data_IF_168700671202
#
_entry.id   IF_168700671202
#
_cell.length_a   1.000
_cell.length_b   1.000
_cell.length_c   1.000
_cell.angle_alpha   90.00
_cell.angle_beta   90.00
_cell.angle_gamma   90.00
#
_symmetry.space_group_name_H-M   'P 1'
#
loop_
_entity.id
_entity.type
_entity.pdbx_description
1 polymer ?
#
# COMPACT_ATOMS: atom_id res chain seq x y z
N UNK A 1 11.13 0.82 -30.41
CA UNK A 1 10.59 0.92 -29.44
C UNK A 1 11.49 1.61 -28.22
N UNK A 2 10.91 2.98 -27.99
CA UNK A 2 11.56 3.79 -26.81
C UNK A 2 11.56 3.03 -25.37
N UNK A 3 12.54 2.47 -24.59
CA UNK A 3 12.66 2.27 -22.94
C UNK A 3 12.34 3.23 -22.68
N UNK A 4 10.87 3.46 -21.74
CA UNK A 4 10.54 4.37 -20.67
C UNK A 4 11.60 4.40 -19.92
N UNK A 5 12.18 5.63 -19.67
CA UNK A 5 13.34 5.23 -18.16
C UNK A 5 12.21 4.99 -16.97
N UNK A 6 12.24 4.02 -16.30
CA UNK A 6 11.49 3.87 -14.78
C UNK A 6 12.43 4.90 -14.20
N UNK A 7 12.31 5.64 -13.54
CA UNK A 7 12.79 6.84 -12.44
C UNK A 7 12.63 6.09 -10.75
N UNK A 8 14.66 6.40 -10.52
CA UNK A 8 14.82 5.58 -9.45
C UNK A 8 13.61 6.33 -8.43
N UNK A 9 12.96 5.04 -7.65
CA UNK A 9 12.18 5.40 -5.97
C UNK A 9 12.68 6.07 -5.28
N UNK A 10 12.04 7.30 -4.95
CA UNK A 10 12.11 8.02 -4.07
C UNK A 10 12.04 7.65 -2.58
N UNK A 11 12.88 7.70 -2.09
CA UNK A 11 12.55 7.44 -0.70
C UNK A 11 12.34 8.70 0.41
N UNK A 12 11.11 7.89 1.32
CA UNK A 12 10.30 8.92 1.81
C UNK A 12 11.02 8.06 3.16
N UNK A 13 10.88 8.85 4.05
CA UNK A 13 11.43 8.56 5.91
C UNK A 13 10.24 9.33 6.73
N UNK A 14 9.40 8.50 7.05
CA UNK A 14 8.80 9.58 7.89
C UNK A 14 8.70 9.50 9.81
N UNK A 15 9.03 10.07 10.22
CA UNK A 15 9.71 10.87 11.77
C UNK A 15 8.74 11.30 12.49
N UNK A 16 7.81 11.30 13.08
CA UNK A 16 7.21 12.65 14.22
C UNK A 16 9.19 12.57 14.97
N UNK A 17 8.81 14.15 15.24
CA UNK A 17 9.72 15.05 15.97
C UNK A 17 9.71 14.73 16.81
N UNK A 18 11.00 14.12 17.09
CA UNK A 18 11.02 14.05 18.95
C UNK A 18 13.35 14.72 18.89
N UNK A 19 13.04 16.16 19.59
CA UNK A 19 14.41 16.22 19.28
C UNK A 19 15.41 16.42 20.33
N UNK A 20 16.66 15.53 19.67
CA UNK A 20 17.56 15.05 20.37
C UNK A 20 18.88 14.74 19.74
N UNK A 21 19.87 15.55 20.32
CA UNK A 21 20.99 15.96 20.02
C UNK A 21 21.68 14.29 19.13
N UNK A 22 22.87 14.53 17.84
CA UNK A 22 23.65 13.94 17.13
C UNK A 22 23.42 12.93 16.55
N UNK A 23 22.80 12.60 15.41
CA UNK A 23 23.07 11.87 14.20
C UNK A 23 23.31 12.33 12.72
N UNK A 24 23.51 11.07 11.88
CA UNK A 24 23.61 10.96 10.90
C UNK A 24 22.36 11.93 10.36
N UNK A 25 22.53 13.07 9.56
CA UNK A 25 21.32 13.25 8.95
C UNK A 25 21.34 12.68 7.96
N UNK A 26 20.27 11.25 7.38
CA UNK A 26 20.01 11.37 6.11
C UNK A 26 19.15 11.92 5.87
N UNK A 27 18.97 12.97 5.48
CA UNK A 27 18.29 13.68 4.38
C UNK A 27 17.04 13.07 3.99
N UNK A 28 15.70 13.27 4.32
CA UNK A 28 14.51 12.60 4.31
C UNK A 28 13.38 13.72 3.38
N UNK A 29 13.01 12.69 2.18
CA UNK A 29 12.11 13.99 1.35
C UNK A 29 11.04 14.53 2.39
N UNK A 30 10.56 15.71 1.77
CA UNK A 30 9.42 16.16 2.63
C UNK A 30 8.20 16.07 2.35
N UNK A 31 7.20 15.90 2.98
CA UNK A 31 5.93 15.19 2.99
C UNK A 31 5.17 15.94 1.85
N UNK A 32 5.41 17.13 1.14
CA UNK A 32 5.14 18.17 -0.31
C UNK A 32 5.50 16.82 -1.20
N UNK A 33 6.90 16.65 -1.21
CA UNK A 33 7.58 16.00 -2.34
C UNK A 33 7.02 14.38 -2.52
N UNK A 34 6.26 13.81 -1.21
CA UNK A 34 6.17 12.08 -1.23
C UNK A 34 4.65 12.79 -1.88
N UNK A 35 3.68 13.67 -1.60
CA UNK A 35 2.18 13.69 -1.89
C UNK A 35 2.48 14.30 -3.42
N UNK A 36 3.57 14.81 -4.09
CA UNK A 36 3.54 15.02 -5.12
C UNK A 36 4.17 13.90 -6.45
N UNK A 37 5.15 13.01 -6.13
CA UNK A 37 5.05 11.75 -5.99
C UNK A 37 3.96 10.87 -6.05
N UNK A 38 3.62 10.97 -5.34
CA UNK A 38 1.70 10.23 -5.29
C UNK A 38 0.90 10.11 -5.80
N UNK A 39 0.96 11.46 -6.17
CA UNK A 39 -0.11 12.46 -7.34
C UNK A 39 0.04 11.78 -8.65
N UNK A 40 1.89 11.63 -8.72
CA UNK A 40 2.18 11.77 -10.43
C UNK A 40 1.92 10.02 -10.88
N UNK A 41 1.87 8.90 -9.57
CA UNK A 41 1.81 7.77 -9.59
C UNK A 41 3.49 7.05 -9.37
N UNK A 42 3.91 7.68 -8.79
CA UNK A 42 5.57 7.42 -8.18
C UNK A 42 5.19 6.58 -7.12
N UNK A 43 6.19 5.58 -6.55
CA UNK A 43 6.34 5.10 -5.36
C UNK A 43 7.79 5.95 -4.59
N UNK A 44 6.75 5.54 -3.33
CA UNK A 44 7.67 6.24 -2.19
C UNK A 44 8.00 5.15 -1.58
N UNK A 45 8.96 5.30 -0.51
CA UNK A 45 9.78 4.29 0.29
C UNK A 45 8.75 5.10 1.52
N UNK A 46 8.42 4.43 2.42
CA UNK A 46 8.27 4.70 3.95
C UNK A 46 8.60 3.89 4.53
N UNK A 47 9.21 4.48 5.75
CA UNK A 47 9.66 3.97 7.08
C UNK A 47 9.31 4.16 8.17
N UNK A 48 8.98 3.11 9.17
CA UNK A 48 8.78 3.55 10.75
C UNK A 48 9.88 3.32 11.58
N UNK A 49 9.23 3.96 13.01
CA UNK A 49 10.27 4.42 13.64
C UNK A 49 11.13 2.61 14.46
N UNK A 50 12.36 2.99 14.36
CA UNK A 50 13.06 1.95 15.33
C UNK A 50 12.44 1.00 16.14
N UNK A 51 11.98 1.27 17.02
CA UNK A 51 11.06 1.06 18.15
C UNK A 51 9.50 0.54 17.78
N UNK A 52 9.72 0.46 16.77
CA UNK A 52 7.82 -0.33 15.70
C UNK A 52 7.78 -1.30 14.90
N UNK A 53 8.45 -1.11 14.06
CA UNK A 53 9.13 -2.89 13.24
C UNK A 53 10.11 -2.68 12.74
N UNK A 54 10.59 -0.92 12.25
CA UNK A 54 12.03 -0.75 11.93
C UNK A 54 12.11 -1.17 10.53
N UNK A 55 10.81 -1.25 9.36
CA UNK A 55 10.47 -1.89 8.11
C UNK A 55 10.41 -0.65 7.21
N UNK A 56 10.84 -0.86 6.29
CA UNK A 56 10.45 -0.53 5.30
C UNK A 56 9.01 -0.48 4.33
N UNK A 57 8.39 -0.04 3.68
CA UNK A 57 7.19 0.05 2.47
C UNK A 57 8.02 0.42 1.34
N UNK A 58 7.47 -0.03 0.32
CA UNK A 58 7.36 0.49 -0.79
C UNK A 58 5.70 0.80 -1.10
N UNK A 59 4.87 2.24 -1.63
CA UNK A 59 3.82 2.88 -1.28
C UNK A 59 3.69 3.43 -2.52
N UNK A 60 2.71 2.97 -3.72
CA UNK A 60 1.92 4.24 -4.17
C UNK A 60 0.40 4.10 -3.61
N UNK A 61 -0.09 5.15 -4.69
CA UNK A 61 -1.58 5.54 -4.54
C UNK A 61 -2.28 4.02 -5.81
N UNK A 62 -3.34 3.37 -5.73
CA UNK A 62 -3.80 2.35 -6.02
C UNK A 62 -4.81 2.51 -7.62
N UNK A 63 -4.83 4.07 -7.65
CA UNK A 63 -5.20 4.25 -8.49
C UNK A 63 -4.34 4.87 -10.03
N UNK A 64 -3.25 4.81 -9.75
CA UNK A 64 -2.15 4.78 -10.30
C UNK A 64 -1.51 3.64 -10.59
N UNK A 65 -1.88 2.51 -10.16
CA UNK A 65 -1.34 1.39 -10.11
C UNK A 65 -1.49 0.86 -11.60
N UNK A 66 -0.17 0.24 -12.62
CA UNK A 66 0.24 -0.28 -13.51
C UNK A 66 0.58 -1.40 -12.94
N UNK A 67 0.76 -2.40 -14.38
CA UNK A 67 1.26 -3.49 -14.56
C UNK A 67 2.51 -3.32 -14.56
N UNK A 68 3.29 -2.45 -14.60
CA UNK A 68 4.91 -2.65 -14.63
C UNK A 68 4.93 -2.11 -13.49
N UNK A 69 4.59 -0.95 -12.67
CA UNK A 69 4.46 -1.20 -11.24
C UNK A 69 4.71 -1.95 -10.16
N UNK A 70 3.05 -2.87 -10.43
CA UNK A 70 2.86 -4.03 -9.92
C UNK A 70 4.10 -5.00 -10.27
N UNK A 71 4.43 -5.30 -11.55
CA UNK A 71 5.48 -6.38 -11.40
C UNK A 71 6.87 -5.59 -10.82
N UNK A 72 7.05 -4.53 -10.75
CA UNK A 72 8.40 -3.61 -9.97
C UNK A 72 8.18 -4.25 -8.36
N UNK A 73 7.26 -3.94 -7.81
CA UNK A 73 6.98 -4.40 -6.40
C UNK A 73 7.30 -6.16 -6.23
N UNK A 74 6.49 -6.37 -7.11
CA UNK A 74 6.94 -8.36 -7.16
C UNK A 74 8.21 -8.52 -7.27
N UNK A 75 9.05 -8.13 -7.66
CA UNK A 75 10.12 -8.66 -8.01
C UNK A 75 11.36 -7.75 -6.91
N UNK A 76 10.91 -6.80 -6.50
CA UNK A 76 12.03 -5.91 -5.62
C UNK A 76 11.91 -5.36 -4.09
N UNK A 77 10.57 -6.15 -3.86
CA UNK A 77 9.36 -6.40 -2.09
C UNK A 77 9.45 -7.70 -2.04
N UNK A 78 8.53 -7.75 -0.58
CA UNK A 78 8.29 -9.49 0.08
C UNK A 78 7.30 -9.95 -1.35
N UNK A 79 6.96 -9.32 -2.14
CA UNK A 79 5.93 -9.73 -3.75
C UNK A 79 4.66 -10.20 -2.53
N UNK A 80 4.31 -9.79 -1.12
CA UNK A 80 3.02 -9.64 -0.59
C UNK A 80 2.56 -8.21 -0.78
N UNK A 81 1.01 -8.01 -2.09
CA UNK A 81 1.21 -7.02 -2.48
C UNK A 81 -0.45 -6.30 -1.33
N UNK A 82 -0.58 -5.88 -0.14
CA UNK A 82 -1.50 -5.36 0.55
C UNK A 82 -1.93 -3.92 0.22
N UNK A 83 -3.01 -4.20 0.24
CA UNK A 83 -4.07 -2.42 -0.45
C UNK A 83 -4.77 -2.30 0.59
N UNK A 84 -4.37 -1.23 1.42
CA UNK A 84 -4.83 -0.10 2.29
C UNK A 84 -5.92 0.32 2.05
N UNK A 85 -7.13 0.17 2.95
CA UNK A 85 -8.29 0.91 2.31
C UNK A 85 -9.69 1.27 4.01
N UNK A 86 -10.19 1.96 3.50
CA UNK A 86 -10.80 2.06 4.93
C UNK A 86 -12.27 1.21 5.13
N UNK A 87 -12.64 1.41 6.42
CA UNK A 87 -13.35 0.21 7.28
C UNK A 87 -14.80 0.54 6.18
N UNK A 88 -15.24 1.69 5.69
CA UNK A 88 -16.43 1.85 5.07
C UNK A 88 -17.09 0.57 3.52
N UNK A 89 -15.62 1.35 2.67
CA UNK A 89 -15.12 0.28 1.90
C UNK A 89 -15.24 -1.33 2.08
N UNK A 90 -14.16 -1.27 3.46
CA UNK A 90 -14.36 -2.92 3.96
C UNK A 90 -15.58 -3.86 3.84
N UNK A 91 -16.58 -3.09 4.27
CA UNK A 91 -17.80 -2.87 4.70
C UNK A 91 -18.97 -3.36 3.18
N UNK A 92 -18.62 -2.08 2.24
CA UNK A 92 -19.50 -1.93 1.32
C UNK A 92 -18.80 -3.16 -0.03
N UNK A 93 -17.71 -3.49 0.68
CA UNK A 93 -17.42 -4.65 -0.38
C UNK A 93 -17.58 -5.88 -0.07
N UNK A 94 -17.73 -6.24 1.08
CA UNK A 94 -18.13 -7.23 2.09
C UNK A 94 -16.54 -8.22 2.50
N UNK A 95 -15.85 -7.64 2.74
CA UNK A 95 -14.36 -7.60 3.15
C UNK A 95 -14.63 -8.29 5.08
N UNK A 96 -14.90 -9.49 4.59
CA UNK A 96 -14.51 -9.78 6.27
C UNK A 96 -12.72 -10.13 6.53
N UNK A 97 -12.96 -9.75 8.13
CA UNK A 97 -11.77 -9.81 8.52
C UNK A 97 -10.94 -11.53 7.98
N UNK A 98 -9.95 -11.52 7.90
CA UNK A 98 -8.81 -13.14 7.37
C UNK A 98 -9.33 -13.94 8.40
N UNK A 99 -9.20 -13.68 9.60
CA UNK A 99 -8.91 -14.60 10.81
C UNK A 99 -10.21 -13.60 11.92
N UNK A 100 -10.98 -14.75 12.73
CA UNK A 100 -12.10 -14.30 13.77
C UNK A 100 -11.34 -14.08 14.94
N UNK A 101 -10.27 -14.18 14.87
CA UNK A 101 -9.32 -14.09 16.57
C UNK A 101 -8.04 -13.49 15.40
N UNK A 102 -7.58 -12.15 15.64
CA UNK A 102 -6.47 -11.48 15.85
C UNK A 102 -5.47 -11.71 16.38
N UNK A 103 -4.10 -12.34 16.51
CA UNK A 103 -3.44 -12.99 17.53
C UNK A 103 -1.50 -12.03 16.57
N UNK A 104 -1.78 -11.30 15.77
CA UNK A 104 -1.11 -10.87 14.99
C UNK A 104 0.34 -9.57 15.87
N UNK A 105 1.12 -9.84 16.56
CA UNK A 105 1.62 -8.74 17.08
C UNK A 105 1.46 -6.94 16.89
N UNK A 106 1.37 -6.87 15.73
CA UNK A 106 0.71 -5.55 15.16
C UNK A 106 -0.78 -5.25 14.99
N UNK A 107 -1.37 -6.81 15.58
CA UNK A 107 -2.53 -6.35 15.11
C UNK A 107 -3.12 -5.90 13.48
N UNK A 108 -2.16 -6.12 12.68
CA UNK A 108 -2.52 -5.60 11.42
C UNK A 108 -4.15 -6.53 10.85
N UNK A 109 -4.92 -5.53 10.32
CA UNK A 109 -6.61 -5.68 9.98
C UNK A 109 -6.16 -6.19 8.65
N UNK A 110 -5.93 -7.35 8.07
CA UNK A 110 -5.98 -7.92 7.23
C UNK A 110 -7.61 -8.85 7.13
N UNK A 111 -8.06 -8.47 5.84
CA UNK A 111 -9.21 -9.21 5.21
C UNK A 111 -8.82 -10.13 4.44
N UNK A 112 -10.07 -10.79 4.18
CA UNK A 112 -9.94 -12.17 2.83
C UNK A 112 -9.49 -11.40 1.57
N UNK A 113 -8.38 -12.23 1.05
CA UNK A 113 -7.84 -11.98 0.22
C UNK A 113 -8.78 -11.82 -1.29
N UNK A 114 -8.32 -11.28 -2.55
CA UNK A 114 -9.45 -10.96 -3.36
C UNK A 114 -8.38 -10.54 -5.06
N UNK A 115 -9.35 -11.29 -5.90
CA UNK A 115 -8.76 -10.72 -7.06
C UNK A 115 -10.56 -10.06 -8.06
N UNK A 116 -10.01 -8.86 -9.25
CA UNK A 116 -11.34 -8.75 -10.01
C UNK A 116 -11.62 -9.54 -10.47
N UNK A 117 -13.13 -9.86 -10.94
CA UNK A 117 -13.66 -10.67 -11.63
C UNK A 117 -13.54 -10.61 -13.48
N UNK A 118 -13.48 -9.20 -13.58
CA UNK A 118 -13.08 -9.23 -15.11
C UNK A 118 -12.26 -9.33 -15.78
N UNK A 119 -11.86 -9.91 -16.83
CA UNK A 119 -10.73 -10.29 -17.35
C UNK A 119 -9.80 -11.22 -16.61
N UNK A 120 -10.18 -11.84 -15.20
CA UNK A 120 -9.40 -12.70 -14.45
C UNK A 120 -9.68 -14.32 -15.19
N UNK A 121 -7.95 -14.62 -15.13
CA UNK A 121 -7.40 -16.07 -15.66
C UNK A 121 -7.28 -16.45 -14.47
N UNK A 122 -5.53 -16.70 -13.50
CA UNK A 122 -5.48 -17.36 -12.52
C UNK A 122 -5.22 -16.13 -11.01
N UNK A 123 -5.83 -14.59 -11.54
CA UNK A 123 -5.30 -13.64 -10.71
C UNK A 123 -3.60 -13.36 -10.25
N UNK A 124 -3.12 -14.46 -10.67
CA UNK A 124 -1.35 -14.44 -10.24
C UNK A 124 -0.58 -13.01 -11.30
N UNK A 125 -0.77 -12.75 -12.47
CA UNK A 125 -0.36 -11.72 -13.18
C UNK A 125 -0.44 -10.37 -12.52
N UNK A 126 0.57 -9.93 -12.64
CA UNK A 126 1.04 -8.41 -12.34
C UNK A 126 -0.29 -7.41 -13.21
N UNK A 127 -0.74 -7.90 -14.12
CA UNK A 127 -1.72 -7.20 -15.11
C UNK A 127 -3.05 -7.41 -14.14
N UNK A 128 -3.13 -8.58 -13.88
CA UNK A 128 -4.57 -8.82 -13.33
C UNK A 128 -4.80 -8.22 -11.50
N UNK A 129 -3.46 -8.26 -11.13
CA UNK A 129 -3.23 -7.66 -9.93
C UNK A 129 -3.34 -6.69 -9.84
N UNK A 130 -2.46 -5.87 -10.78
CA UNK A 130 -2.79 -4.53 -11.14
C UNK A 130 -4.54 -4.30 -11.35
N UNK A 131 -5.11 -5.02 -12.27
CA UNK A 131 -6.75 -4.81 -12.67
C UNK A 131 -7.54 -4.97 -11.20
N UNK A 132 -6.99 -5.42 -10.25
CA UNK A 132 -7.87 -5.57 -8.98
C UNK A 132 -7.38 -4.45 -7.98
N UNK A 133 -6.43 -4.09 -8.04
CA UNK A 133 -5.84 -2.62 -7.19
C UNK A 133 -6.85 -1.34 -7.30
N UNK A 134 -6.67 -1.16 -8.84
CA UNK A 134 -7.47 -0.39 -9.37
C UNK A 134 -8.64 -0.21 -9.24
N UNK A 135 -9.47 -1.52 -9.09
CA UNK A 135 -10.88 -1.69 -8.99
C UNK A 135 -11.48 -1.62 -8.21
N UNK A 136 -10.63 -1.51 -6.83
CA UNK A 136 -11.15 -0.96 -5.41
C UNK A 136 -11.03 0.38 -5.47
N UNK A 137 -10.45 0.97 -6.44
CA UNK A 137 -10.36 2.92 -6.23
C UNK A 137 -11.62 3.48 -6.89
N UNK A 138 -12.75 2.48 -7.57
CA UNK A 138 -13.51 2.73 -8.11
C UNK A 138 -14.87 2.57 -7.08
N UNK A 139 -15.89 4.20 -7.44
CA UNK A 139 -17.15 4.30 -6.63
C UNK A 139 -18.44 3.31 -7.11
N UNK A 140 -17.64 2.52 -8.37
CA UNK A 140 -18.57 1.36 -9.23
C UNK A 140 -18.79 0.38 -9.29
N UNK A 141 -17.67 0.02 -8.35
CA UNK A 141 -17.83 -2.03 -8.19
C UNK A 141 -18.35 -2.38 -6.86
N UNK A 142 -18.82 -3.17 -7.22
CA UNK A 142 -19.49 -4.03 -5.76
C UNK A 142 -19.08 -5.48 -5.37
N UNK A 143 -19.50 -6.29 -4.19
CA UNK A 143 -18.96 -6.81 -3.34
C UNK A 143 -18.43 -8.22 -4.45
N UNK A 144 -20.02 -8.78 -5.51
CA UNK A 144 -20.05 -9.31 -6.52
C UNK A 144 -18.64 -9.35 -8.01
N UNK A 145 -18.17 -8.28 -7.74
CA UNK A 145 -17.12 -8.12 -8.84
C UNK A 145 -15.49 -8.80 -8.25
N UNK A 146 -15.64 -9.43 -6.96
CA UNK A 146 -14.55 -9.97 -6.67
C UNK A 146 -14.68 -11.34 -6.31
N UNK A 147 -14.12 -11.79 -6.68
CA UNK A 147 -13.63 -13.61 -6.07
C UNK A 147 -13.00 -13.38 -4.78
N UNK A 148 -12.82 -14.57 -4.18
CA UNK A 148 -12.46 -14.77 -2.64
C UNK A 148 -12.42 -16.41 -2.74
N UNK A 149 -11.21 -16.73 -2.42
CA UNK A 149 -10.03 -16.08 -1.88
C UNK A 149 -9.01 -15.45 -3.20
N UNK A 150 -8.02 -14.85 -3.30
CA UNK A 150 -7.31 -14.02 -4.43
C UNK A 150 -5.86 -13.50 -3.72
N UNK A 151 -5.28 -12.59 -4.67
CA UNK A 151 -3.86 -12.78 -4.73
C UNK A 151 -3.55 -11.17 -4.37
N UNK A 152 -4.55 -10.38 -4.15
CA UNK A 152 -4.13 -9.19 -3.36
C UNK A 152 -4.71 -8.79 -2.06
N UNK A 153 -4.55 -8.77 -0.89
CA UNK A 153 -4.38 -8.77 0.56
C UNK A 153 -5.06 -6.86 0.92
N UNK A 154 -6.41 -6.87 1.12
CA UNK A 154 -7.02 -5.45 1.92
C UNK A 154 -6.25 -5.94 3.46
N UNK A 155 -5.98 -4.28 3.29
CA UNK A 155 -6.13 -4.18 5.04
C UNK A 155 -6.71 -3.08 5.49
N UNK A 156 -7.68 -2.71 6.48
CA UNK A 156 -8.28 -2.05 6.78
C UNK A 156 -7.66 -1.20 7.62
N UNK A 157 -7.58 0.21 7.36
CA UNK A 157 -7.21 0.90 8.11
C UNK A 157 -7.97 1.71 9.23
N UNK A 158 -7.06 2.25 10.34
CA UNK A 158 -7.55 2.71 11.35
C UNK A 158 -8.31 4.22 11.20
N UNK A 159 -9.66 4.08 11.70
CA UNK A 159 -10.25 5.82 11.33
C UNK A 159 -9.35 6.85 12.09
N UNK A 160 -8.99 7.90 11.58
CA UNK A 160 -7.91 8.94 11.99
C UNK A 160 -6.64 8.73 11.55
N UNK A 161 -6.28 7.68 10.52
CA UNK A 161 -4.87 7.28 10.16
C UNK A 161 -3.69 7.53 11.19
N UNK A 162 -2.55 7.86 10.16
CA UNK A 162 -1.11 7.94 10.98
C UNK A 162 -1.61 8.37 11.96
N UNK A 163 -2.47 9.41 12.87
CA UNK A 163 -1.97 10.01 13.84
C UNK A 163 -2.80 9.09 14.92
N UNK A 164 -3.57 7.92 14.69
CA UNK A 164 -3.62 7.36 15.62
C UNK A 164 -3.22 5.89 15.45
N UNK A 165 -2.52 5.37 14.52
CA UNK A 165 -1.41 3.81 14.13
C UNK A 165 -0.79 4.73 12.85
N UNK A 166 0.70 4.81 13.60
CA UNK A 166 1.73 5.20 13.43
C UNK A 166 2.39 3.72 12.23
N UNK A 167 0.98 3.51 11.24
CA UNK A 167 1.51 2.34 10.40
C UNK A 167 1.48 2.10 9.23
N UNK A 168 2.17 1.97 8.22
CA UNK A 168 2.42 1.94 7.18
C UNK A 168 0.90 1.59 6.35
N UNK A 169 -0.28 0.62 6.95
CA UNK A 169 -1.36 0.51 6.62
C UNK A 169 -2.13 2.05 6.66
N UNK A 170 -2.37 2.85 7.26
CA UNK A 170 -2.59 4.25 7.34
C UNK A 170 -2.06 4.91 6.73
N UNK A 171 -0.41 5.08 6.37
CA UNK A 171 -0.22 6.01 5.71
C UNK A 171 -0.04 5.51 4.31
N UNK A 172 -0.29 4.44 3.73
CA UNK A 172 -1.10 4.03 2.26
C UNK A 172 -2.57 5.00 2.12
N UNK A 173 -3.29 4.79 3.26
CA UNK A 173 -4.78 5.66 2.80
C UNK A 173 -4.42 6.80 2.84
N UNK A 174 -3.93 7.74 4.00
CA UNK A 174 -3.50 9.46 4.32
C UNK A 174 -2.86 9.52 3.25
N UNK A 175 -1.22 9.38 2.45
CA UNK A 175 -0.71 9.65 1.40
C UNK A 175 -2.16 9.84 -0.20
N UNK A 176 -2.78 8.62 0.15
CA UNK A 176 -3.72 8.75 -1.16
C UNK A 176 -4.63 10.03 -0.73
N UNK A 177 -5.23 9.99 0.06
CA UNK A 177 -5.94 11.34 0.50
C UNK A 177 -5.51 12.12 -0.02
N UNK A 178 -4.29 12.68 0.83
CA UNK A 178 -3.75 13.56 1.14
C UNK A 178 -3.06 14.66 -0.49
N UNK A 179 -3.12 13.60 -1.41
CA UNK A 179 -2.57 13.55 -3.36
C UNK A 179 -3.94 14.08 -2.95
N UNK A 180 -4.89 13.93 -2.81
CA UNK A 180 -6.24 13.96 -3.53
C UNK A 180 -6.73 13.02 -4.77
N UNK A 181 -6.75 11.89 -4.15
CA UNK A 181 -6.49 10.20 -4.81
C UNK A 181 -8.02 9.84 -4.19
N UNK A 182 -8.15 8.73 -4.95
CA UNK A 182 -9.48 7.68 -3.54
C UNK A 182 -8.39 7.26 -2.55
N UNK A 183 -8.81 6.82 -1.73
CA UNK A 183 -8.02 6.84 -0.08
C UNK A 183 -7.92 5.21 0.05
N UNK A 184 -7.30 4.47 -1.19
CA UNK A 184 -6.74 3.53 -1.33
C UNK A 184 -5.28 3.16 -1.74
N UNK A 185 -4.28 2.80 -1.16
CA UNK A 185 -2.91 2.36 -1.53
C UNK A 185 -2.82 1.40 -1.72
N UNK A 186 -1.69 1.09 -2.16
CA UNK A 186 -0.74 -0.60 -2.77
C UNK A 186 0.56 0.25 -2.14
N UNK A 187 0.63 -1.33 -1.72
CA UNK A 187 1.82 -1.42 -0.66
C UNK A 187 2.42 -2.94 -0.34
N UNK A 188 3.85 -2.86 -0.52
CA UNK A 188 4.33 -4.30 -0.21
C UNK A 188 5.73 -3.80 0.92
N UNK A 189 6.58 -4.54 1.61
CA UNK A 189 7.06 -4.31 2.67
C UNK A 189 8.76 -4.48 1.76
N UNK A 190 9.78 -4.13 2.22
CA UNK A 190 10.98 -3.79 1.36
C UNK A 190 11.84 -4.89 2.65
N UNK A 191 12.33 -5.94 1.55
CA UNK A 191 13.32 -7.19 2.45
C UNK A 191 14.42 -7.30 1.61
N UNK A 192 15.68 -7.37 2.93
CA UNK A 192 17.35 -7.91 2.02
C UNK A 192 16.84 -9.64 1.65
N UNK A 193 17.91 -9.57 0.64
CA UNK A 193 18.18 -10.84 0.10
C UNK A 193 18.30 -12.02 0.90
N UNK A 194 18.65 -11.95 2.34
CA UNK A 194 19.05 -13.05 3.00
C UNK A 194 17.65 -13.09 4.06
N UNK A 195 16.41 -12.07 3.86
CA UNK A 195 15.18 -12.01 4.95
C UNK A 195 15.05 -11.38 5.65
#
# INVERSE_FOLDING_TARGET
RPKASCGSPHVLTFRPHFVGTNSVTTEFNTIEEALTAIRNGEMVVAVDDDDRENEGDLIMAASKATPEAVAFMIRHTSGILCTPILQEQATALHLDPMVGRNDAPMSTAFTVSIDYKQGLTTGISAEERAATVVALTSSNVAADDFVRPGHIFPLVARQGGVLVRSGHTEAGTDLATLAGLPPVGLLAELVNDDG
#
